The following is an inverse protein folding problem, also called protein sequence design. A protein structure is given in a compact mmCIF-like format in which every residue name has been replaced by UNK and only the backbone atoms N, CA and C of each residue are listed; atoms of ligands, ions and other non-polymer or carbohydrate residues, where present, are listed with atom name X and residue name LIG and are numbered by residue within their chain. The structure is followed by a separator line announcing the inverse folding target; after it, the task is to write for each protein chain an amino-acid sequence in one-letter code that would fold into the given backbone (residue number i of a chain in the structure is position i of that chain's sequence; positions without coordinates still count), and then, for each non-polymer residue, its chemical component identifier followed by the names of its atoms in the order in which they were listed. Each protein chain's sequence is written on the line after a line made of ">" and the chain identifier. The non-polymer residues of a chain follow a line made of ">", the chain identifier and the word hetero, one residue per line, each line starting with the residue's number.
data_IF_753131667225
#
_entry.id   IF_753131667225
#
_cell.length_a   1.000
_cell.length_b   1.000
_cell.length_c   1.000
_cell.angle_alpha   90.00
_cell.angle_beta   90.00
_cell.angle_gamma   90.00
#
_symmetry.space_group_name_H-M   'P 1'
#
loop_
_entity.id
_entity.type
_entity.pdbx_description
1 polymer ?
#
# COMPACT_ATOMS: atom_id res chain seq x y z
N UNK A 1 2.48 52.67 4.69
CA UNK A 1 2.17 51.50 4.14
C UNK A 1 3.22 49.98 4.38
N UNK A 2 2.72 49.30 5.19
CA UNK A 2 3.36 48.08 5.99
C UNK A 2 4.29 46.84 4.99
N UNK A 3 5.27 47.42 4.38
CA UNK A 3 6.43 46.49 3.86
C UNK A 3 7.02 45.90 5.37
N UNK A 4 7.17 46.30 6.18
CA UNK A 4 8.21 45.91 7.84
C UNK A 4 7.48 44.83 7.92
N UNK A 5 6.06 44.27 7.90
CA UNK A 5 5.84 42.89 8.45
C UNK A 5 5.73 41.58 7.93
N UNK A 6 5.40 41.77 6.60
CA UNK A 6 5.82 40.75 5.32
C UNK A 6 6.93 40.19 5.61
N UNK A 7 8.15 41.31 5.60
CA UNK A 7 9.79 40.51 5.79
C UNK A 7 9.64 39.60 6.89
N UNK A 8 9.35 39.71 8.49
CA UNK A 8 9.06 38.68 9.85
C UNK A 8 8.95 37.59 9.14
N UNK A 9 7.17 37.57 8.62
CA UNK A 9 6.92 36.54 8.64
C UNK A 9 7.15 35.74 7.58
N UNK A 10 7.93 36.32 5.93
CA UNK A 10 8.67 35.29 5.43
C UNK A 10 10.40 34.70 5.82
N UNK A 11 10.70 35.63 6.59
CA UNK A 11 12.11 34.72 7.20
C UNK A 11 11.69 33.96 8.43
N UNK A 12 10.06 34.05 9.25
CA UNK A 12 9.38 32.82 10.13
C UNK A 12 9.18 31.72 9.49
N UNK A 13 8.91 32.08 8.35
CA UNK A 13 8.42 30.85 7.16
C UNK A 13 9.66 29.58 6.88
N UNK A 14 10.77 30.94 6.53
CA UNK A 14 11.90 29.97 5.67
C UNK A 14 12.23 29.27 6.87
N UNK A 15 12.65 29.77 8.08
CA UNK A 15 12.80 28.94 9.34
C UNK A 15 12.16 28.02 9.71
N UNK A 16 11.05 27.85 9.48
CA UNK A 16 10.20 27.21 9.78
C UNK A 16 10.12 25.98 9.41
N UNK A 17 10.08 26.02 7.70
CA UNK A 17 10.42 25.23 6.54
C UNK A 17 12.17 24.36 6.31
N UNK A 18 12.89 25.37 7.11
CA UNK A 18 14.04 24.23 7.23
C UNK A 18 14.05 23.16 8.36
N UNK A 19 13.57 23.67 9.49
CA UNK A 19 12.58 22.73 10.57
C UNK A 19 12.66 21.69 10.14
N UNK A 20 11.30 21.95 9.25
CA UNK A 20 10.40 21.02 8.63
C UNK A 20 11.06 20.07 7.68
N UNK A 21 12.00 20.36 7.04
CA UNK A 21 13.20 19.60 6.28
C UNK A 21 13.95 19.22 6.57
N UNK A 22 14.28 19.47 7.69
CA UNK A 22 14.95 18.53 8.41
C UNK A 22 14.99 17.54 9.19
N UNK A 23 13.50 17.61 9.86
CA UNK A 23 13.14 16.96 10.53
C UNK A 23 12.69 15.53 9.53
N UNK A 24 12.49 16.34 8.09
CA UNK A 24 12.08 14.76 6.87
C UNK A 24 12.78 14.33 6.68
N UNK A 25 13.83 14.86 6.51
CA UNK A 25 15.27 14.00 6.29
C UNK A 25 15.67 12.72 7.37
N UNK A 26 15.44 13.36 8.83
CA UNK A 26 15.84 12.33 9.77
C UNK A 26 14.78 10.88 9.68
N UNK A 27 13.65 11.64 9.36
CA UNK A 27 12.92 10.30 9.38
C UNK A 27 12.66 9.65 7.99
N UNK A 28 13.16 10.32 7.27
CA UNK A 28 13.02 9.33 5.77
C UNK A 28 14.65 8.96 6.05
N UNK A 29 15.62 8.94 6.43
CA UNK A 29 16.73 8.20 6.69
C UNK A 29 16.68 6.92 7.37
N UNK A 30 16.19 7.54 8.94
CA UNK A 30 15.94 5.39 9.71
C UNK A 30 15.02 4.79 8.68
N UNK A 31 13.78 5.78 7.98
CA UNK A 31 12.72 4.47 7.11
C UNK A 31 13.94 3.91 6.02
N UNK A 32 14.83 4.93 5.39
CA UNK A 32 15.48 3.97 4.32
C UNK A 32 16.81 3.22 4.66
N UNK A 33 16.71 3.63 6.28
CA UNK A 33 17.85 2.28 7.35
C UNK A 33 17.07 1.07 7.03
N UNK A 34 16.23 1.48 7.69
CA UNK A 34 15.10 0.02 7.53
C UNK A 34 14.64 -0.95 6.35
N UNK A 35 14.61 0.03 5.60
CA UNK A 35 14.45 -0.60 3.74
C UNK A 35 15.94 -0.86 3.43
N UNK A 36 17.34 -0.29 3.66
CA UNK A 36 18.26 -0.80 3.59
C UNK A 36 18.59 -2.62 4.26
N UNK A 37 18.30 -2.85 5.28
CA UNK A 37 18.27 -4.04 5.96
C UNK A 37 17.72 -5.22 4.85
N UNK A 38 16.13 -4.68 4.95
CA UNK A 38 15.14 -5.36 3.83
C UNK A 38 15.40 -5.64 2.58
N UNK A 39 16.23 -4.46 1.64
CA UNK A 39 15.95 -4.20 0.45
C UNK A 39 17.29 -5.02 0.07
N UNK A 40 18.60 -5.15 1.02
CA UNK A 40 19.79 -6.09 0.63
C UNK A 40 19.43 -7.57 0.48
N UNK A 41 18.58 -7.73 1.45
CA UNK A 41 18.31 -9.12 1.39
C UNK A 41 17.31 -9.67 0.49
N UNK A 42 16.45 -8.99 -0.07
CA UNK A 42 15.35 -8.56 -1.44
C UNK A 42 16.56 -8.83 -2.39
N UNK A 43 17.45 -7.79 -2.41
CA UNK A 43 18.19 -8.01 -3.91
C UNK A 43 19.11 -9.14 -3.82
N UNK A 44 19.11 -10.10 -2.59
CA UNK A 44 20.28 -11.12 -2.86
C UNK A 44 18.99 -12.68 -3.03
N UNK A 45 17.97 -12.38 -2.77
CA UNK A 45 17.15 -13.36 -3.55
C UNK A 45 16.64 -13.02 -4.74
N UNK A 46 16.99 -11.84 -5.37
CA UNK A 46 15.55 -11.89 -6.73
C UNK A 46 17.16 -11.41 -7.96
N UNK A 47 18.21 -10.91 -6.97
CA UNK A 47 19.17 -10.73 -7.99
C UNK A 47 18.66 -9.47 -9.35
N UNK A 48 19.21 -10.23 -10.45
CA UNK A 48 18.96 -9.61 -11.69
C UNK A 48 17.31 -9.01 -11.84
N UNK A 49 16.17 -10.23 -10.98
CA UNK A 49 15.44 -10.04 -11.78
C UNK A 49 14.30 -8.65 -11.23
N UNK A 50 15.54 -7.92 -10.15
CA UNK A 50 14.97 -6.67 -9.63
C UNK A 50 14.69 -5.56 -11.20
N UNK A 51 15.57 -5.40 -11.70
CA UNK A 51 15.66 -4.58 -13.03
C UNK A 51 14.45 -5.25 -14.01
N UNK A 52 13.66 -6.12 -13.93
CA UNK A 52 12.66 -7.20 -14.81
C UNK A 52 11.54 -6.21 -13.97
N UNK A 53 11.56 -6.35 -12.42
CA UNK A 53 10.31 -5.65 -12.19
C UNK A 53 10.30 -4.38 -12.29
N UNK A 54 11.31 -3.92 -11.68
CA UNK A 54 11.09 -1.87 -12.77
C UNK A 54 10.92 -1.96 -14.03
N UNK A 55 10.98 -2.06 -14.83
CA UNK A 55 10.80 -2.47 -16.23
C UNK A 55 9.25 -2.78 -16.35
N UNK A 56 9.07 -3.81 -15.47
CA UNK A 56 6.93 -4.17 -15.62
C UNK A 56 6.61 -3.02 -14.97
N UNK A 57 7.32 -1.96 -13.70
CA UNK A 57 6.68 -0.93 -13.47
C UNK A 57 6.15 -0.04 -14.27
N UNK A 58 7.61 -0.13 -15.65
CA UNK A 58 7.39 1.25 -16.23
C UNK A 58 6.46 0.89 -17.29
N UNK A 59 6.36 -0.76 -17.81
CA UNK A 59 5.40 -0.87 -18.97
C UNK A 59 4.27 -1.29 -18.20
N UNK A 60 3.98 -0.66 -17.70
CA UNK A 60 2.26 -0.88 -16.57
C UNK A 60 2.12 0.29 -16.74
N UNK A 61 2.77 1.59 -16.66
CA UNK A 61 2.87 3.14 -16.97
C UNK A 61 2.13 3.50 -18.16
N UNK A 62 3.30 2.71 -19.29
CA UNK A 62 2.73 2.74 -20.71
C UNK A 62 1.62 2.22 -21.13
N UNK A 63 1.06 0.92 -20.58
CA UNK A 63 -0.45 0.83 -20.84
C UNK A 63 -1.78 1.78 -20.10
N UNK A 64 -1.10 2.21 -19.82
CA UNK A 64 -2.26 3.61 -19.48
C UNK A 64 -1.69 4.88 -20.23
N UNK A 65 -0.87 4.60 -20.94
CA UNK A 65 -0.88 6.26 -22.20
C UNK A 65 -1.30 5.46 -23.14
N UNK A 66 -0.87 3.94 -23.98
CA UNK A 66 -1.51 3.34 -25.18
C UNK A 66 -2.76 2.65 -24.57
N UNK A 67 -3.82 3.46 -23.99
CA UNK A 67 -5.20 2.26 -23.18
C UNK A 67 -6.14 2.65 -24.58
N UNK A 68 -6.08 3.01 -25.89
CA UNK A 68 -6.90 3.44 -26.56
C UNK A 68 -7.63 1.83 -27.05
N UNK A 69 -6.66 0.41 -27.10
CA UNK A 69 -6.89 -0.55 -27.85
C UNK A 69 -7.87 -1.37 -26.22
N UNK A 70 -7.76 -1.26 -25.50
CA UNK A 70 -7.72 -1.99 -24.48
C UNK A 70 -7.88 -0.76 -22.86
N UNK A 71 -9.03 0.05 -23.27
CA UNK A 71 -9.36 0.81 -22.33
C UNK A 71 -9.77 0.64 -20.80
N UNK A 72 -10.34 -0.75 -20.55
CA UNK A 72 -10.92 -1.38 -19.44
C UNK A 72 -9.39 -1.69 -18.74
N UNK A 73 -8.21 -2.27 -19.27
CA UNK A 73 -6.94 -2.94 -18.39
C UNK A 73 -6.71 -1.91 -18.37
N UNK A 74 -6.40 -0.47 -19.10
CA UNK A 74 -5.64 0.80 -18.85
C UNK A 74 -5.71 1.14 -17.39
N UNK A 75 -7.50 1.45 -17.47
CA UNK A 75 -8.23 1.82 -16.13
C UNK A 75 -7.97 0.66 -14.97
N UNK A 76 -7.56 -0.10 -15.01
CA UNK A 76 -7.08 -1.25 -14.29
C UNK A 76 -5.83 -0.78 -14.03
N UNK A 77 -4.88 -0.80 -14.42
CA UNK A 77 -3.71 -0.21 -14.30
C UNK A 77 -3.34 1.18 -13.49
N UNK A 78 -4.28 2.05 -14.21
CA UNK A 78 -4.37 3.14 -13.52
C UNK A 78 -4.78 3.27 -11.78
N UNK A 79 -6.15 2.44 -11.50
CA UNK A 79 -6.29 2.51 -10.18
C UNK A 79 -5.08 1.51 -9.62
N UNK A 80 -4.66 0.43 -10.00
CA UNK A 80 -3.58 0.14 -9.16
C UNK A 80 -2.40 1.01 -8.96
N UNK A 81 -1.77 1.48 -10.20
CA UNK A 81 -0.47 2.28 -9.82
C UNK A 81 -1.12 3.47 -8.74
N UNK A 82 -2.40 3.82 -8.63
CA UNK A 82 -2.80 5.41 -7.47
C UNK A 82 -2.96 4.45 -6.06
N UNK A 83 -3.56 3.07 -6.38
CA UNK A 83 -3.37 2.06 -5.05
C UNK A 83 -1.96 2.24 -4.07
N UNK A 84 -1.01 1.55 -5.12
CA UNK A 84 -0.04 1.53 -4.52
C UNK A 84 1.10 2.74 -4.34
N UNK A 85 0.64 3.56 -5.03
CA UNK A 85 1.15 5.01 -4.48
C UNK A 85 0.73 5.54 -3.14
N UNK A 86 -0.48 5.17 -3.04
CA UNK A 86 -1.47 5.55 -1.57
C UNK A 86 -0.41 4.76 -1.11
N UNK A 87 -0.78 3.49 -1.23
CA UNK A 87 0.07 2.70 0.38
C UNK A 87 1.31 3.08 0.56
N UNK A 88 2.52 3.70 -0.38
CA UNK A 88 3.86 4.50 -0.51
C UNK A 88 3.93 5.72 0.44
N UNK A 89 2.46 6.29 0.30
CA UNK A 89 2.90 7.64 1.05
C UNK A 89 2.32 8.00 2.17
N UNK A 90 1.50 6.77 2.42
CA UNK A 90 0.91 6.48 3.83
C UNK A 90 2.02 6.22 4.83
N UNK A 91 2.93 5.45 4.06
CA UNK A 91 3.95 5.05 5.04
C UNK A 91 5.27 5.79 5.38
N UNK A 92 5.07 6.82 3.83
CA UNK A 92 5.84 8.17 4.36
C UNK A 92 4.88 9.61 5.11
N UNK A 93 3.82 9.14 5.29
CA UNK A 93 2.87 10.06 6.25
C UNK A 93 3.75 10.86 7.06
N UNK A 94 3.74 9.70 7.90
CA UNK A 94 4.93 10.37 9.40
C UNK A 94 6.05 11.12 9.04
N UNK A 95 6.82 11.04 8.23
CA UNK A 95 7.37 11.91 7.76
C UNK A 95 7.15 13.12 7.47
N UNK A 96 6.13 12.90 6.72
CA UNK A 96 5.83 14.07 5.82
C UNK A 96 5.19 14.89 6.79
N UNK A 97 4.57 14.64 7.69
CA UNK A 97 3.77 15.34 8.74
C UNK A 97 4.82 15.79 10.15
N UNK A 98 5.33 15.09 10.16
CA UNK A 98 6.26 14.75 11.49
C UNK A 98 5.25 14.73 12.52
N UNK A 99 4.64 13.83 12.52
CA UNK A 99 3.49 13.11 12.91
C UNK A 99 3.18 13.41 14.72
N UNK A 100 4.81 13.19 15.05
CA UNK A 100 5.35 12.98 16.14
C UNK A 100 5.39 14.36 17.46
N UNK A 101 5.82 15.47 16.57
CA UNK A 101 5.91 16.86 16.52
C UNK A 101 5.03 17.82 16.13
N UNK A 102 3.46 17.00 15.92
CA UNK A 102 2.49 17.77 15.28
C UNK A 102 1.80 19.00 15.90
N UNK A 103 1.93 18.79 17.38
CA UNK A 103 1.25 19.38 18.43
C UNK A 103 1.90 20.73 18.60
N UNK A 104 3.53 20.52 18.76
CA UNK A 104 4.48 21.77 18.72
C UNK A 104 4.35 22.46 17.73
N UNK A 105 4.41 21.95 16.40
CA UNK A 105 4.08 22.87 15.17
C UNK A 105 3.11 23.32 15.04
N UNK A 106 2.16 23.11 15.53
CA UNK A 106 0.84 24.04 15.54
C UNK A 106 0.86 25.11 16.89
N UNK A 107 1.97 25.22 17.45
CA UNK A 107 2.02 26.32 18.51
C UNK A 107 2.99 27.24 17.75
N UNK A 108 4.17 27.15 16.90
CA UNK A 108 5.11 27.98 16.01
C UNK A 108 4.57 28.28 15.01
N UNK A 109 4.00 28.08 14.39
CA UNK A 109 3.21 27.82 12.92
C UNK A 109 1.90 28.15 12.45
N UNK A 110 1.42 29.34 11.21
CA UNK A 110 0.47 29.03 11.40
C UNK A 110 -0.02 28.04 10.19
N UNK A 111 -1.53 27.44 10.59
CA UNK A 111 -2.21 26.66 9.84
C UNK A 111 -2.03 26.30 8.35
N UNK A 112 -2.20 27.45 8.07
CA UNK A 112 -1.97 27.70 6.08
C UNK A 112 -0.07 27.17 5.86
N UNK A 113 0.76 27.81 6.66
CA UNK A 113 2.16 27.07 6.56
C UNK A 113 2.38 26.08 6.69
N UNK A 114 1.38 25.02 7.44
CA UNK A 114 1.36 23.41 8.05
C UNK A 114 1.39 23.02 6.76
N UNK A 115 -0.08 23.38 6.22
CA UNK A 115 -0.64 22.18 4.76
C UNK A 115 0.61 23.16 3.97
N UNK A 116 0.84 24.00 3.29
CA UNK A 116 2.11 24.29 2.56
C UNK A 116 3.35 23.81 2.71
N UNK A 117 3.74 23.54 3.58
CA UNK A 117 4.92 22.74 3.69
C UNK A 117 4.65 21.10 3.41
N UNK A 118 3.19 20.49 4.49
CA UNK A 118 3.08 19.22 3.83
C UNK A 118 2.74 18.77 2.45
N UNK A 119 1.98 19.85 1.79
CA UNK A 119 2.17 19.90 0.66
C UNK A 119 3.33 19.85 -0.29
N UNK A 120 4.37 20.40 -0.25
CA UNK A 120 5.76 20.39 -0.86
C UNK A 120 6.45 19.64 -0.43
N UNK A 121 6.84 18.64 0.91
CA UNK A 121 6.94 17.53 1.34
C UNK A 121 6.35 16.59 0.54
N UNK A 122 4.71 16.71 0.03
CA UNK A 122 4.35 15.70 -0.69
C UNK A 122 4.91 15.45 -2.06
N UNK A 123 4.75 17.00 -2.13
CA UNK A 123 5.65 16.61 -3.85
C UNK A 123 6.54 15.84 -4.04
N UNK A 124 7.65 16.38 -3.03
CA UNK A 124 8.89 15.35 -3.15
C UNK A 124 9.37 14.24 -2.79
N UNK A 125 8.23 13.88 -2.22
CA UNK A 125 7.69 12.13 -1.41
C UNK A 125 7.22 11.37 -2.72
N UNK A 126 6.37 12.07 -3.57
CA UNK A 126 5.78 11.81 -4.42
C UNK A 126 6.61 10.65 -5.91
N UNK A 127 6.91 9.63 -5.45
CA UNK A 127 8.14 9.34 -6.58
C UNK A 127 7.21 8.91 -8.16
N UNK A 128 5.85 8.54 -8.04
CA UNK A 128 5.45 7.76 -8.74
C UNK A 128 4.59 9.43 -9.75
N UNK A 129 4.20 10.04 -9.05
CA UNK A 129 3.82 11.82 -9.89
C UNK A 129 5.13 12.49 -10.69
N UNK A 130 6.98 12.40 -9.64
CA UNK A 130 7.42 12.22 -10.44
C UNK A 130 7.99 11.99 -11.79
N UNK A 131 7.96 10.46 -11.64
CA UNK A 131 8.01 9.93 -12.68
C UNK A 131 7.28 9.74 -13.63
N UNK A 132 5.65 10.01 -13.62
CA UNK A 132 4.85 10.36 -15.03
C UNK A 132 5.36 11.54 -15.59
N UNK A 133 5.49 12.80 -14.45
CA UNK A 133 5.90 14.12 -14.95
C UNK A 133 7.29 13.80 -15.99
N UNK A 134 7.95 13.21 -15.42
CA UNK A 134 8.71 12.53 -16.48
C UNK A 134 8.71 12.34 -17.73
N UNK A 135 7.87 11.15 -17.48
CA UNK A 135 6.84 10.33 -19.21
C UNK A 135 6.20 11.51 -19.38
N UNK A 136 5.46 12.52 -19.04
CA UNK A 136 4.67 13.53 -19.71
C UNK A 136 5.91 14.77 -20.63
N UNK A 137 6.86 14.95 -20.00
CA UNK A 137 7.53 15.61 -20.80
C UNK A 137 8.08 15.24 -21.93
N UNK A 138 8.74 14.04 -22.12
CA UNK A 138 9.17 13.31 -23.01
C UNK A 138 8.50 12.89 -24.50
N UNK A 139 6.81 12.98 -23.63
CA UNK A 139 5.75 13.09 -24.79
C UNK A 139 5.78 14.41 -26.11
N UNK A 140 5.87 14.01 -26.94
CA UNK A 140 5.46 15.04 -28.36
C UNK A 140 4.08 15.46 -27.96
N UNK A 141 4.35 17.10 -28.87
CA UNK A 141 2.22 17.75 -28.86
C UNK A 141 1.55 16.71 -29.28
N UNK A 142 1.65 16.55 -30.41
CA UNK A 142 0.73 15.66 -31.32
C UNK A 142 0.33 14.02 -30.60
N UNK A 143 1.13 13.68 -30.09
CA UNK A 143 0.82 12.27 -28.83
C UNK A 143 0.24 12.90 -27.50
N UNK A 144 0.61 14.57 -26.86
CA UNK A 144 -0.59 15.04 -25.97
C UNK A 144 -2.04 14.83 -26.12
N UNK A 145 -2.62 15.24 -27.62
CA UNK A 145 -3.62 15.77 -27.63
C UNK A 145 -4.14 13.85 -27.76
N UNK A 146 -3.98 13.05 -27.98
CA UNK A 146 -3.86 11.56 -28.04
C UNK A 146 -4.02 11.02 -26.78
N UNK A 147 -3.67 11.37 -25.30
CA UNK A 147 -3.64 11.10 -24.22
C UNK A 147 -3.62 11.81 -23.17
N UNK A 148 -4.99 12.64 -23.04
CA UNK A 148 -5.48 13.83 -22.24
C UNK A 148 -6.07 12.75 -20.56
N UNK A 149 -6.51 11.66 -20.54
CA UNK A 149 -6.97 10.89 -19.85
C UNK A 149 -5.06 10.87 -18.67
N UNK A 150 -3.77 10.79 -19.19
CA UNK A 150 -3.34 10.68 -18.65
C UNK A 150 -2.39 11.72 -17.71
N UNK A 151 -3.26 12.93 -18.45
CA UNK A 151 -3.27 14.13 -17.16
C UNK A 151 -4.11 14.37 -15.76
N UNK A 152 -5.51 14.17 -16.18
CA UNK A 152 -6.40 13.73 -15.45
C UNK A 152 -5.66 12.75 -14.27
N UNK A 153 -4.72 11.26 -14.89
CA UNK A 153 -4.48 10.36 -14.18
C UNK A 153 -3.34 10.85 -12.88
N UNK A 154 -2.47 12.11 -13.37
CA UNK A 154 -1.73 12.89 -12.95
C UNK A 154 -2.23 13.94 -11.74
N UNK A 155 -3.17 14.07 -11.73
CA UNK A 155 -3.92 15.43 -11.01
C UNK A 155 -4.49 13.89 -10.06
N UNK A 156 -4.98 13.19 -10.41
CA UNK A 156 -5.87 11.95 -9.60
C UNK A 156 -4.62 11.50 -8.62
N UNK A 157 -3.18 11.29 -9.15
CA UNK A 157 -1.89 10.69 -8.28
C UNK A 157 -1.24 12.20 -8.01
N UNK A 158 -2.05 13.39 -7.52
CA UNK A 158 -1.46 14.80 -6.68
C UNK A 158 -2.34 14.19 -5.43
N UNK A 159 -3.68 14.52 -6.27
CA UNK A 159 -5.16 14.40 -5.47
C UNK A 159 -5.27 13.12 -4.41
N UNK A 160 -4.99 12.34 -4.70
CA UNK A 160 -5.29 10.97 -3.44
C UNK A 160 -3.82 10.89 -2.80
N UNK A 161 -2.81 12.12 -2.92
CA UNK A 161 -1.79 12.27 -2.09
C UNK A 161 -1.65 13.12 -0.63
N UNK A 162 -2.82 14.26 -1.45
CA UNK A 162 -3.09 15.11 -0.57
C UNK A 162 -4.34 14.32 0.19
N UNK A 163 -5.24 13.42 -0.22
CA UNK A 163 -6.15 12.26 0.82
C UNK A 163 -5.78 11.25 1.66
N UNK A 164 -4.41 10.87 1.13
CA UNK A 164 -4.03 10.33 2.26
C UNK A 164 -3.28 10.57 3.18
N UNK A 165 -2.59 11.93 3.26
CA UNK A 165 -2.52 12.73 4.15
C UNK A 165 -3.47 13.58 5.63
N UNK A 166 -4.90 13.76 4.75
CA UNK A 166 -5.54 14.47 5.48
C UNK A 166 -7.03 13.65 5.42
N UNK A 167 -7.67 12.74 4.69
CA UNK A 167 -8.79 11.91 5.12
C UNK A 167 -8.20 10.61 4.18
N UNK A 168 -7.67 9.61 5.12
CA UNK A 168 -7.61 8.52 4.54
C UNK A 168 -9.02 7.70 3.97
N UNK A 169 -9.70 7.97 5.20
CA UNK A 169 -11.46 7.33 4.86
C UNK A 169 -11.90 7.43 3.25
N UNK A 170 -12.07 8.92 2.87
CA UNK A 170 -12.49 9.07 1.95
C UNK A 170 -11.47 8.25 0.26
N UNK A 171 -10.47 8.29 0.75
CA UNK A 171 -9.50 7.38 0.07
C UNK A 171 -9.63 5.96 0.01
N UNK A 172 -10.44 5.02 1.09
CA UNK A 172 -10.84 3.96 0.65
C UNK A 172 -12.04 3.78 -0.08
N UNK A 173 -12.50 4.45 0.44
CA UNK A 173 -14.18 4.87 -0.16
C UNK A 173 -14.05 4.75 -1.28
N UNK A 174 -13.30 5.88 -1.81
CA UNK A 174 -13.29 5.91 -3.32
C UNK A 174 -12.51 4.77 -3.72
N UNK A 175 -11.22 4.28 -3.69
CA UNK A 175 -10.95 2.89 -4.03
C UNK A 175 -12.06 2.11 -4.05
N UNK A 176 -12.50 1.78 -3.11
CA UNK A 176 -13.74 0.66 -3.31
C UNK A 176 -14.62 1.01 -4.42
N UNK A 177 -15.44 2.69 -4.93
CA UNK A 177 -16.11 2.16 -5.84
C UNK A 177 -15.37 2.50 -7.20
N UNK A 178 -14.18 3.00 -7.47
CA UNK A 178 -13.80 2.84 -8.32
C UNK A 178 -13.30 1.18 -8.83
N UNK A 179 -12.85 0.55 -8.17
CA UNK A 179 -13.01 -0.94 -7.61
C UNK A 179 -14.71 -1.69 -8.48
N UNK A 180 -15.01 -1.61 -8.07
CA UNK A 180 -16.51 -1.66 -8.40
C UNK A 180 -16.99 -1.50 -10.28
N UNK A 181 -16.38 -0.30 -10.42
CA UNK A 181 -16.67 0.40 -11.37
C UNK A 181 -15.61 -0.46 -12.66
N UNK A 182 -14.43 -0.30 -12.24
CA UNK A 182 -13.60 -1.62 -12.86
C UNK A 182 -14.23 -2.83 -13.08
N UNK A 183 -14.45 -3.53 -12.68
CA UNK A 183 -15.05 -4.78 -12.86
C UNK A 183 -16.04 -5.45 -13.27
N UNK A 184 -16.88 -4.33 -13.58
CA UNK A 184 -18.40 -3.98 -14.67
C UNK A 184 -18.04 -3.98 -15.76
N UNK A 185 -18.63 -5.06 -16.18
CA UNK A 185 -18.13 -5.05 -17.67
C UNK A 185 -18.88 -3.98 -18.88
N UNK A 186 -18.55 -2.64 -18.53
CA UNK A 186 -18.77 -1.58 -19.15
C UNK A 186 -17.66 -1.25 -19.97
N UNK A 187 -18.37 -1.01 -21.32
CA UNK A 187 -16.69 -0.65 -22.73
C UNK A 187 -16.95 0.95 -22.38
N UNK A 188 -16.31 1.57 -21.62
CA UNK A 188 -16.13 3.04 -21.34
C UNK A 188 -14.43 3.54 -22.43
N UNK A 189 -14.32 4.90 -22.91
CA UNK A 189 -13.66 5.36 -23.17
C UNK A 189 -12.22 5.68 -22.28
N UNK A 190 -11.36 5.69 -22.44
CA UNK A 190 -10.27 5.53 -20.87
C UNK A 190 -10.29 6.99 -20.50
N UNK A 191 -10.50 8.50 -21.10
CA UNK A 191 -10.74 9.51 -20.63
C UNK A 191 -11.95 9.50 -19.60
N UNK A 192 -13.10 8.59 -20.22
CA UNK A 192 -13.94 8.53 -19.25
C UNK A 192 -13.42 8.14 -18.29
N UNK A 193 -13.16 6.69 -18.00
CA UNK A 193 -13.11 5.51 -16.85
C UNK A 193 -11.89 6.96 -15.75
N UNK A 194 -10.84 8.01 -16.24
CA UNK A 194 -9.90 8.54 -15.23
C UNK A 194 -10.97 9.60 -14.60
N UNK A 195 -12.11 10.48 -16.00
CA UNK A 195 -13.28 11.09 -14.95
C UNK A 195 -14.08 10.64 -14.40
N UNK A 196 -14.68 9.30 -14.01
CA UNK A 196 -15.26 8.43 -13.40
C UNK A 196 -14.24 8.41 -12.07
N UNK A 197 -13.23 7.91 -12.21
CA UNK A 197 -12.33 8.05 -11.25
C UNK A 197 -12.17 8.80 -10.10
N UNK A 198 -12.13 10.37 -10.66
CA UNK A 198 -12.38 12.21 -9.99
C UNK A 198 -13.27 12.53 -9.45
N UNK A 199 -14.40 12.15 -9.94
CA UNK A 199 -15.83 12.11 -9.69
C UNK A 199 -16.04 11.09 -8.38
N UNK A 200 -15.66 9.74 -8.33
CA UNK A 200 -16.24 8.30 -7.34
C UNK A 200 -15.00 9.37 -6.19
N UNK A 201 -13.90 9.36 -6.24
CA UNK A 201 -12.95 10.74 -5.37
C UNK A 201 -13.71 11.41 -4.64
N UNK A 202 -14.11 12.39 -5.40
CA UNK A 202 -14.59 13.64 -5.05
C UNK A 202 -16.16 13.22 -3.83
N UNK A 203 -17.37 12.45 -4.70
CA UNK A 203 -17.56 11.77 -3.83
C UNK A 203 -17.64 11.08 -2.39
N UNK A 204 -16.67 10.28 -2.55
CA UNK A 204 -16.02 9.54 -1.54
C UNK A 204 -15.71 10.74 -0.02
N UNK A 205 -15.14 11.95 -0.49
CA UNK A 205 -14.95 12.92 0.53
C UNK A 205 -16.29 13.43 1.25
N UNK A 206 -17.94 12.79 0.80
CA UNK A 206 -18.77 13.38 1.17
C UNK A 206 -19.63 12.20 2.25
N UNK A 207 -18.91 10.90 2.46
CA UNK A 207 -18.97 10.01 2.92
C UNK A 207 -19.04 9.95 4.60
N UNK A 208 -19.26 9.93 4.76
CA UNK A 208 -18.91 9.87 6.75
C UNK A 208 -18.30 9.00 7.57
N UNK A 209 -17.53 9.44 8.09
CA UNK A 209 -16.61 8.25 8.63
C UNK A 209 -17.51 7.28 9.48
N UNK A 210 -17.93 6.24 8.93
CA UNK A 210 -18.89 5.05 10.05
C UNK A 210 -18.12 4.37 10.93
N UNK A 211 -18.09 4.91 12.27
CA UNK A 211 -17.71 4.56 13.60
C UNK A 211 -18.77 3.51 13.89
N UNK A 212 -18.26 2.24 13.64
CA UNK A 212 -19.16 0.98 14.12
C UNK A 212 -18.44 0.82 15.86
N UNK A 213 -18.23 1.17 16.52
CA UNK A 213 -18.00 1.48 17.86
C UNK A 213 -19.06 1.85 18.31
N UNK A 214 -19.78 1.21 19.29
CA UNK A 214 -21.29 1.22 19.62
C UNK A 214 -22.67 0.56 18.77
N UNK A 215 -22.69 -0.06 17.66
CA UNK A 215 -23.44 -0.56 16.89
C UNK A 215 -22.95 -1.88 16.61
N UNK A 216 -22.00 -2.40 16.97
CA UNK A 216 -22.10 -4.26 17.19
C UNK A 216 -21.98 -4.46 18.46
N UNK A 217 -21.96 -5.06 19.32
CA UNK A 217 -22.09 -5.73 20.43
C UNK A 217 -21.26 -6.34 19.91
N UNK A 218 -19.63 -6.54 20.46
CA UNK A 218 -19.15 -7.38 20.56
C UNK A 218 -19.13 -8.78 21.57
N UNK A 219 -19.67 -9.45 21.12
CA UNK A 219 -20.38 -11.21 21.62
C UNK A 219 -19.49 -11.65 21.39
N UNK A 220 -17.96 -11.71 20.43
CA UNK A 220 -17.51 -12.57 20.10
C UNK A 220 -16.23 -12.81 19.72
N UNK A 221 -14.88 -13.23 19.83
CA UNK A 221 -13.69 -12.46 20.20
C UNK A 221 -13.72 -12.59 18.09
N UNK A 222 -14.39 -13.20 17.54
CA UNK A 222 -14.62 -13.02 15.90
C UNK A 222 -14.85 -11.85 15.65
N UNK A 223 -16.32 -10.96 16.42
CA UNK A 223 -16.70 -10.11 16.16
C UNK A 223 -15.70 -9.25 16.66
N UNK A 224 -14.72 -9.23 17.46
CA UNK A 224 -13.84 -8.02 18.04
C UNK A 224 -12.64 -8.22 16.81
N UNK A 225 -12.28 -8.81 16.42
CA UNK A 225 -11.09 -8.99 14.84
C UNK A 225 -11.63 -8.27 14.09
N UNK A 226 -13.14 -8.43 13.67
CA UNK A 226 -13.87 -8.00 12.36
C UNK A 226 -14.03 -6.94 12.80
N UNK A 227 -14.33 -6.22 14.05
CA UNK A 227 -14.50 -4.28 13.99
C UNK A 227 -13.20 -3.45 14.46
N UNK A 228 -12.39 -4.49 14.80
CA UNK A 228 -11.09 -4.27 14.88
C UNK A 228 -10.30 -4.04 13.24
N UNK A 229 -10.05 -4.55 12.75
CA UNK A 229 -10.29 -4.71 11.25
C UNK A 229 -11.11 -3.56 10.21
N UNK A 230 -12.45 -3.42 10.43
CA UNK A 230 -13.26 -2.51 10.10
C UNK A 230 -12.44 -0.99 10.58
N UNK A 231 -12.38 -0.56 11.88
CA UNK A 231 -11.77 0.31 12.27
C UNK A 231 -10.46 0.58 11.93
N UNK A 232 -9.46 0.30 11.62
CA UNK A 232 -8.39 -0.25 11.10
C UNK A 232 -8.25 -0.52 9.72
N UNK A 233 -9.03 0.13 8.92
CA UNK A 233 -9.14 -0.80 7.73
C UNK A 233 -7.55 -0.70 6.82
N UNK A 234 -6.74 0.36 7.01
CA UNK A 234 -5.45 0.70 6.24
C UNK A 234 -4.77 -0.50 6.81
N UNK A 235 -4.93 -1.13 7.67
CA UNK A 235 -4.15 -1.96 7.99
C UNK A 235 -3.87 -3.36 7.49
N UNK A 236 -5.72 -3.33 6.31
CA UNK A 236 -6.06 -4.58 5.77
C UNK A 236 -5.53 -4.24 4.04
N UNK A 237 -5.89 -2.71 4.10
CA UNK A 237 -5.61 -2.08 2.66
C UNK A 237 -4.19 -2.22 1.89
N UNK A 238 -3.46 -1.86 3.08
CA UNK A 238 -1.65 -1.84 2.08
C UNK A 238 -1.05 -3.03 1.96
N UNK A 239 -2.01 -4.46 2.80
CA UNK A 239 -1.74 -6.00 2.24
C UNK A 239 -2.74 -6.43 1.21
N UNK A 240 -3.76 -5.73 1.18
CA UNK A 240 -4.35 -6.48 -0.18
C UNK A 240 -3.87 -5.91 -1.22
N UNK A 241 -3.81 -4.53 -1.39
CA UNK A 241 -2.93 -3.98 -2.19
C UNK A 241 -1.42 -4.22 -2.96
N UNK A 242 -0.86 -4.90 -2.19
CA UNK A 242 0.37 -5.98 -2.06
C UNK A 242 0.29 -7.32 -2.33
N UNK A 243 -0.71 -7.73 -1.97
CA UNK A 243 -1.38 -9.30 -2.81
C UNK A 243 -1.75 -8.54 -4.10
N UNK A 244 -2.67 -8.02 -4.55
CA UNK A 244 -2.65 -6.87 -5.40
C UNK A 244 -1.58 -7.65 -6.62
N UNK A 245 -0.23 -6.47 -6.52
CA UNK A 245 0.81 -6.27 -6.95
C UNK A 245 1.33 -7.74 -7.33
N UNK A 246 1.05 -8.94 -6.41
CA UNK A 246 1.73 -10.15 -6.57
C UNK A 246 1.04 -10.87 -7.83
N UNK A 247 -0.08 -10.70 -7.56
CA UNK A 247 -1.50 -11.45 -8.96
C UNK A 247 -1.25 -10.56 -10.22
N UNK A 248 -1.05 -9.16 -10.46
CA UNK A 248 -0.68 -8.97 -11.65
C UNK A 248 0.80 -8.87 -12.22
N UNK A 249 1.81 -9.19 -10.95
CA UNK A 249 2.83 -9.95 -11.45
C UNK A 249 2.97 -10.63 -12.03
N UNK A 250 2.30 -11.62 -11.70
CA UNK A 250 2.72 -13.17 -11.99
C UNK A 250 1.60 -13.18 -13.13
N UNK A 251 0.26 -12.50 -13.61
CA UNK A 251 -0.32 -12.66 -14.82
C UNK A 251 0.68 -12.09 -15.16
N UNK A 252 1.70 -10.52 -15.22
CA UNK A 252 2.41 -10.89 -16.89
C UNK A 252 3.29 -11.48 -17.07
N UNK A 253 3.78 -12.26 -15.79
CA UNK A 253 5.30 -12.74 -16.22
C UNK A 253 4.86 -14.34 -16.55
N UNK A 254 4.02 -14.92 -16.67
CA UNK A 254 3.44 -16.11 -16.75
C UNK A 254 3.36 -15.77 -18.46
N UNK A 255 2.32 -14.61 -18.22
CA UNK A 255 2.66 -14.68 -19.85
C UNK A 255 3.51 -14.77 -20.86
N UNK A 256 4.43 -13.80 -20.58
CA UNK A 256 5.79 -13.22 -21.11
C UNK A 256 6.37 -14.80 -20.96
N UNK A 257 6.77 -15.42 -19.69
CA UNK A 257 7.71 -16.31 -19.71
C UNK A 257 7.07 -17.59 -19.26
N UNK A 258 6.02 -18.09 -19.92
CA UNK A 258 5.80 -19.39 -19.32
C UNK A 258 6.53 -20.61 -18.84
N UNK A 259 8.17 -20.64 -19.46
CA UNK A 259 8.98 -21.27 -19.44
C UNK A 259 9.04 -21.23 -17.62
N UNK A 260 8.61 -20.09 -16.90
CA UNK A 260 9.38 -19.96 -15.24
C UNK A 260 8.21 -19.89 -14.53
N UNK A 261 7.22 -21.02 -15.20
CA UNK A 261 5.67 -20.73 -13.83
C UNK A 261 6.06 -21.58 -13.15
N UNK A 262 6.51 -22.61 -12.67
CA UNK A 262 7.21 -23.28 -11.23
C UNK A 262 7.54 -22.43 -10.54
N UNK A 263 9.01 -21.49 -11.19
CA UNK A 263 9.77 -20.32 -10.33
C UNK A 263 8.92 -19.51 -9.80
N UNK A 264 7.89 -18.81 -10.61
CA UNK A 264 6.89 -17.81 -10.42
C UNK A 264 6.14 -17.82 -8.69
N UNK A 265 5.08 -19.76 -9.67
CA UNK A 265 4.39 -20.12 -8.53
C UNK A 265 5.11 -19.69 -7.20
N UNK A 266 6.16 -20.11 -7.02
CA UNK A 266 6.92 -20.20 -6.14
C UNK A 266 7.17 -19.41 -4.88
N UNK A 267 7.14 -18.05 -6.18
CA UNK A 267 7.85 -16.60 -5.76
C UNK A 267 6.00 -15.94 -5.20
N UNK A 268 4.83 -16.76 -5.95
CA UNK A 268 4.10 -15.78 -5.72
C UNK A 268 3.58 -16.37 -4.61
N UNK A 269 3.85 -17.50 -3.77
CA UNK A 269 3.54 -18.35 -2.18
C UNK A 269 4.17 -17.44 -1.58
N UNK A 270 5.85 -17.45 -1.65
CA UNK A 270 6.58 -16.83 -0.95
C UNK A 270 5.82 -15.07 -0.49
N UNK A 271 5.58 -14.54 -1.53
CA UNK A 271 4.88 -13.23 -1.15
C UNK A 271 3.51 -13.36 -0.70
N UNK A 272 2.51 -14.07 -1.11
CA UNK A 272 1.66 -14.43 0.11
C UNK A 272 1.35 -14.63 0.87
N UNK A 273 2.87 -15.61 1.30
CA UNK A 273 2.75 -15.83 3.09
C UNK A 273 3.80 -14.52 3.33
N UNK A 274 4.33 -14.04 3.41
CA UNK A 274 4.96 -12.80 3.97
C UNK A 274 4.05 -11.84 3.70
N UNK A 275 3.21 -10.98 2.73
CA UNK A 275 2.19 -10.17 3.39
C UNK A 275 1.14 -10.69 4.54
N UNK A 276 0.52 -11.86 4.24
CA UNK A 276 -0.30 -12.20 5.15
C UNK A 276 -0.20 -12.03 6.21
N UNK A 277 1.18 -13.13 6.98
CA UNK A 277 1.42 -13.17 7.99
C UNK A 277 1.82 -11.75 8.74
N UNK A 278 2.07 -10.71 7.88
CA UNK A 278 2.89 -9.47 8.85
C UNK A 278 1.78 -9.03 8.95
N UNK A 279 0.74 -9.36 9.11
CA UNK A 279 -0.90 -8.91 10.18
C UNK A 279 -0.53 -9.28 11.76
N UNK A 280 0.33 -10.43 11.85
CA UNK A 280 0.22 -10.68 12.95
C UNK A 280 1.16 -9.55 13.88
N UNK A 281 1.75 -8.18 13.24
CA UNK A 281 2.23 -7.54 13.80
C UNK A 281 1.40 -7.07 14.69
N UNK A 282 0.56 -6.51 13.87
CA UNK A 282 -0.49 -5.50 14.70
C UNK A 282 -1.55 -6.25 15.70
N UNK A 283 -1.86 -7.31 15.05
CA UNK A 283 -2.74 -8.12 15.77
C UNK A 283 -1.87 -8.58 17.23
N UNK A 284 -0.71 -8.77 17.12
CA UNK A 284 0.26 -8.53 18.29
C UNK A 284 0.01 -8.15 19.52
N UNK A 285 0.15 -6.28 18.59
CA UNK A 285 0.22 -5.16 19.34
C UNK A 285 -1.11 -5.10 20.06
N UNK A 286 -2.07 -5.42 19.51
CA UNK A 286 -3.71 -5.22 20.09
C UNK A 286 -3.55 -6.27 21.02
N UNK A 287 -3.37 -7.59 21.27
CA UNK A 287 -3.16 -8.32 22.26
C UNK A 287 -2.39 -8.04 23.25
N UNK A 288 -1.32 -7.60 23.25
CA UNK A 288 -0.12 -6.76 24.08
C UNK A 288 -1.38 -5.72 25.18
N UNK A 289 -1.81 -4.92 24.13
CA UNK A 289 -2.46 -3.94 24.85
C UNK A 289 -3.72 -4.30 25.35
N UNK A 290 -4.32 -5.23 25.23
CA UNK A 290 -5.82 -5.44 26.00
C UNK A 290 -5.81 -6.86 26.24
N UNK A 291 -4.59 -7.42 26.82
CA UNK A 291 -4.08 -8.79 27.53
C UNK A 291 -4.73 -8.54 28.82
N UNK A 292 -4.47 -7.78 29.63
CA UNK A 292 -5.05 -7.56 30.78
C UNK A 292 -6.34 -7.58 31.09
N UNK A 293 -7.23 -6.94 30.44
CA UNK A 293 -8.45 -6.64 30.71
C UNK A 293 -9.50 -8.04 30.31
N UNK A 294 -8.74 -9.16 28.95
CA UNK A 294 -9.51 -10.16 28.82
C UNK A 294 -8.58 -11.49 29.81
N UNK A 295 -7.81 -11.18 30.83
CA UNK A 295 -7.03 -11.72 31.89
C UNK A 295 -8.14 -11.39 33.02
N UNK A 296 -9.12 -10.17 33.06
CA UNK A 296 -9.54 -9.91 34.07
C UNK A 296 -11.41 -10.33 33.56
N UNK A 297 -11.28 -10.78 32.15
CA UNK A 297 -12.67 -11.67 32.08
C UNK A 297 -12.55 -13.13 31.99
N UNK A 298 -11.28 -13.45 32.40
CA UNK A 298 -10.94 -15.15 32.34
C UNK A 298 -11.20 -15.81 31.20
N UNK A 299 -10.38 -14.91 30.04
CA UNK A 299 -10.49 -14.88 28.58
C UNK A 299 -9.32 -15.19 27.88
N UNK A 300 -8.05 -14.57 28.61
CA UNK A 300 -6.54 -14.53 28.22
C UNK A 300 -6.48 -15.60 27.12
N UNK A 301 -6.09 -16.60 27.57
CA UNK A 301 -5.95 -18.09 26.61
C UNK A 301 -6.48 -17.74 25.20
N UNK A 302 -7.88 -17.35 25.19
CA UNK A 302 -8.50 -17.82 23.86
C UNK A 302 -8.43 -16.30 22.94
N UNK A 303 -8.58 -15.03 23.96
CA UNK A 303 -7.56 -14.01 23.37
C UNK A 303 -6.25 -14.22 22.37
N UNK A 304 -5.77 -14.78 23.18
CA UNK A 304 -3.94 -15.32 22.85
C UNK A 304 -4.38 -16.34 21.27
N UNK A 305 -4.79 -17.08 21.42
CA UNK A 305 -5.10 -17.62 20.13
C UNK A 305 -5.77 -17.37 18.98
N UNK A 306 -6.68 -16.28 19.38
CA UNK A 306 -7.54 -15.72 18.46
C UNK A 306 -7.04 -14.48 17.40
N UNK A 307 -5.61 -14.27 18.11
CA UNK A 307 -4.85 -12.76 17.25
C UNK A 307 -4.46 -13.61 15.99
N UNK A 308 -3.82 -14.67 15.73
CA UNK A 308 -3.64 -15.02 14.87
C UNK A 308 -4.13 -15.46 13.83
N UNK A 309 -6.07 -15.26 14.19
CA UNK A 309 -6.92 -15.47 13.09
C UNK A 309 -7.08 -14.69 11.30
N UNK A 310 -6.89 -13.34 12.11
CA UNK A 310 -6.78 -12.99 10.89
C UNK A 310 -5.88 -12.91 10.02
N UNK A 311 -4.97 -13.07 10.01
CA UNK A 311 -3.17 -13.40 9.06
C UNK A 311 -3.86 -15.11 8.84
N UNK A 312 -4.12 -16.21 9.13
CA UNK A 312 -4.52 -17.31 8.57
C UNK A 312 -5.41 -16.76 7.34
N UNK A 313 -6.89 -16.47 7.92
CA UNK A 313 -7.44 -15.93 7.13
C UNK A 313 -7.63 -15.25 5.93
N UNK A 314 -6.67 -14.23 6.00
CA UNK A 314 -6.13 -13.52 4.85
C UNK A 314 -5.26 -13.94 3.81
N UNK A 315 -4.16 -15.12 4.40
CA UNK A 315 -3.50 -16.28 3.91
C UNK A 315 -4.55 -17.44 2.97
N UNK A 316 -5.38 -18.01 3.60
CA UNK A 316 -6.54 -18.75 2.85
C UNK A 316 -7.01 -18.38 2.16
N UNK A 317 -7.69 -16.98 1.95
CA UNK A 317 -8.27 -16.50 0.70
C UNK A 317 -7.41 -16.23 -0.18
N UNK A 318 -6.41 -15.25 -0.19
CA UNK A 318 -4.97 -15.26 -1.06
C UNK A 318 -4.74 -16.37 -1.93
N UNK A 319 -4.92 -17.53 -1.35
CA UNK A 319 -4.10 -18.19 -1.76
C UNK A 319 -5.33 -19.44 -3.31
N UNK A 320 -6.35 -19.25 -1.54
CA UNK A 320 -7.18 -20.26 -2.35
C UNK A 320 -7.87 -19.20 -4.17
N UNK A 321 -7.62 -17.39 -3.56
CA UNK A 321 -7.98 -16.73 -4.95
C UNK A 321 -7.01 -17.29 -6.16
N UNK A 322 -5.50 -16.96 -5.42
CA UNK A 322 -4.36 -17.65 -6.29
C UNK A 322 -4.52 -18.39 -7.48
N UNK A 323 -4.89 -19.58 -6.94
CA UNK A 323 -4.68 -21.37 -7.37
C UNK A 323 -6.97 -21.52 -8.19
N UNK A 324 -7.37 -20.38 -7.89
CA UNK A 324 -8.40 -20.17 -9.04
C UNK A 324 -8.31 -19.49 -9.97
N UNK A 325 -7.40 -18.24 -9.59
CA UNK A 325 -7.26 -17.38 -11.21
C UNK A 325 -6.47 -17.76 -12.17
N UNK A 326 -4.84 -18.52 -11.32
CA UNK A 326 -3.81 -18.83 -12.32
C UNK A 326 -4.73 -20.50 -12.68
N UNK A 327 -5.14 -21.50 -12.09
CA UNK A 327 -5.66 -22.60 -12.56
C UNK A 327 -4.38 -23.84 -11.98
N UNK A 328 -3.47 -23.05 -11.17
CA UNK A 328 -2.27 -24.17 -10.89
C UNK A 328 -2.68 -24.75 -8.98
N UNK A 329 -3.64 -25.72 -9.05
CA UNK A 329 -3.57 -26.58 -7.65
C UNK A 329 -2.58 -27.49 -7.42
N UNK A 330 -1.18 -26.86 -7.14
CA UNK A 330 -0.30 -27.82 -6.74
C UNK A 330 -0.46 -28.04 -4.90
N UNK A 331 -1.38 -29.02 -4.65
CA UNK A 331 -1.96 -29.82 -3.29
C UNK A 331 -0.61 -29.84 -2.58
N UNK A 332 0.77 -30.18 -2.93
CA UNK A 332 1.92 -29.53 -2.35
C UNK A 332 2.24 -28.74 -1.82
N UNK A 333 2.03 -28.02 -2.86
CA UNK A 333 2.85 -27.02 -2.73
C UNK A 333 1.91 -25.76 -1.78
N UNK A 334 0.27 -26.09 -1.62
CA UNK A 334 -0.34 -25.88 -0.75
C UNK A 334 -0.03 -25.83 0.88
N UNK A 335 0.04 -27.25 1.38
CA UNK A 335 0.19 -28.31 2.37
C UNK A 335 1.70 -27.59 2.82
N UNK A 336 2.36 -27.10 1.85
CA UNK A 336 4.22 -26.27 2.00
C UNK A 336 3.57 -24.83 2.69
N UNK A 337 2.94 -24.73 2.00
CA UNK A 337 2.62 -23.07 2.22
C UNK A 337 1.82 -23.04 3.19
N UNK A 338 1.06 -23.65 3.47
CA UNK A 338 0.12 -23.40 5.03
C UNK A 338 0.98 -24.08 6.38
N UNK A 339 2.15 -24.29 6.36
CA UNK A 339 3.30 -25.19 7.26
C UNK A 339 3.81 -23.52 7.31
N UNK A 340 4.48 -23.13 6.33
CA UNK A 340 5.34 -22.37 6.15
C UNK A 340 4.56 -21.06 7.04
N UNK A 341 3.22 -20.59 6.62
CA UNK A 341 2.40 -18.51 6.76
C UNK A 341 2.68 -19.68 8.61
N UNK A 342 1.94 -21.10 9.22
CA UNK A 342 1.86 -21.12 10.58
C UNK A 342 3.41 -20.50 11.16
N UNK A 343 4.33 -20.92 10.66
CA UNK A 343 6.15 -21.06 11.13
C UNK A 343 6.23 -19.24 11.10
N UNK A 344 5.53 -18.55 10.59
CA UNK A 344 5.93 -17.23 9.81
C UNK A 344 5.23 -16.28 10.84
N UNK A 345 4.21 -16.82 11.21
CA UNK A 345 3.80 -16.14 11.97
C UNK A 345 3.56 -16.20 13.26
N UNK A 346 3.86 -17.55 13.97
CA UNK A 346 4.46 -17.87 15.06
C UNK A 346 5.71 -17.10 15.38
N UNK A 347 7.07 -17.19 14.60
CA UNK A 347 8.38 -16.35 14.54
C UNK A 347 7.68 -14.54 14.55
N UNK A 348 6.98 -14.19 13.40
CA UNK A 348 6.39 -12.37 13.37
C UNK A 348 6.32 -11.85 15.07
N UNK A 349 5.54 -13.22 15.96
CA UNK A 349 5.02 -13.08 17.47
C UNK A 349 6.43 -13.13 18.47
N UNK A 350 7.13 -14.48 18.23
CA UNK A 350 8.28 -14.31 19.11
C UNK A 350 9.98 -13.93 18.86
N UNK A 351 9.41 -13.49 17.49
CA UNK A 351 10.95 -13.38 17.48
C UNK A 351 11.21 -12.34 16.15
N UNK A 352 10.65 -11.14 15.85
CA UNK A 352 10.28 -9.94 15.07
C UNK A 352 11.49 -9.79 14.35
N UNK A 353 12.54 -9.82 14.40
CA UNK A 353 13.88 -9.19 14.02
C UNK A 353 14.16 -10.40 13.05
N UNK A 354 13.84 -11.78 13.20
CA UNK A 354 13.90 -13.12 12.48
C UNK A 354 12.91 -13.23 11.52
N UNK A 355 12.16 -12.34 11.62
CA UNK A 355 10.86 -12.72 10.00
C UNK A 355 11.29 -12.41 8.88
N UNK A 356 12.12 -11.58 8.44
CA UNK A 356 12.69 -11.40 7.40
C UNK A 356 13.83 -12.76 6.72
N UNK A 357 14.30 -12.74 8.28
CA UNK A 357 15.08 -13.77 7.33
C UNK A 357 14.97 -15.37 6.81
N UNK A 358 13.58 -15.82 7.93
CA UNK A 358 12.86 -17.56 8.05
C UNK A 358 12.43 -16.79 6.33
N UNK A 359 11.70 -15.93 6.05
CA UNK A 359 11.03 -15.68 4.92
C UNK A 359 11.73 -16.28 3.74
N UNK A 360 13.37 -15.93 3.44
CA UNK A 360 13.77 -16.05 2.93
C UNK A 360 14.71 -16.96 2.61
N UNK A 361 15.15 -17.80 4.09
CA UNK A 361 15.94 -18.97 3.98
C UNK A 361 14.58 -20.31 3.50
N UNK A 362 13.52 -20.08 4.00
CA UNK A 362 12.05 -20.83 2.89
C UNK A 362 11.94 -20.82 1.56
N UNK A 363 12.19 -19.39 1.22
CA UNK A 363 11.93 -19.05 -0.57
C UNK A 363 13.38 -19.56 -1.19
N UNK A 364 14.28 -19.19 -0.66
CA UNK A 364 15.66 -19.89 -1.05
C UNK A 364 15.74 -21.24 -1.19
N UNK A 365 15.42 -21.87 0.02
CA UNK A 365 15.38 -23.39 0.13
C UNK A 365 14.09 -24.11 -1.19
N UNK A 366 13.01 -23.69 -1.33
CA UNK A 366 12.04 -23.47 -1.77
C UNK A 366 12.67 -23.33 -3.74
N UNK A 367 12.62 -22.60 -3.67
CA UNK A 367 13.93 -22.16 -4.73
C UNK A 367 14.74 -23.32 -5.65
N UNK A 368 15.78 -23.49 -4.54
CA UNK A 368 16.69 -24.63 -4.81
C UNK A 368 16.51 -25.88 -4.77
N UNK A 369 14.96 -26.49 -4.51
CA UNK A 369 14.68 -27.67 -4.06
C UNK A 369 13.93 -28.00 -5.90
N UNK A 370 13.75 -26.69 -6.65
CA UNK A 370 13.03 -26.37 -8.03
C UNK A 370 14.11 -26.63 -9.02
N UNK A 371 15.63 -26.58 -8.51
CA UNK A 371 16.55 -26.54 -9.56
C UNK A 371 17.43 -28.09 -9.48
#
# INVERSE_FOLDING_TARGET
>A
MNIAFSKHSLTQYRVFMGYRYLAYQLELKQLLLQLKSFGLLFLVVLGSSVLGLILLLFLGLGKIIDSSSAPQYGAQMALFYLLLQSVMLSAMKSAIKNSHQRLFQRTIARSVWLYLVDIKLLTLSNGWLIASVLIALDLTLSQWVKVPHFIVFMLLQFSLGVLCLYKPSALVYGFLFSTILVLVPIHMQPLTYHMSFALLFALSLFVPVVNVNGRIAVSSLFGFWFCYLLNHRWTLVWRVSLLLCVFMASAALINERADLVAILVILAMAFIVLFSSSLQFDCGRVYEQYRLFFKTCERERAFYISQFLPSILLFLVATISYSVIFGHSHSVLFVIGNMWCVLQVYLAQKKPAHYALVWIAFTAGLLALLN
#
